data_IF_681157446161
#
_entry.id   IF_681157446161
#
_cell.length_a   1.000
_cell.length_b   1.000
_cell.length_c   1.000
_cell.angle_alpha   90.00
_cell.angle_beta   90.00
_cell.angle_gamma   90.00
#
_symmetry.space_group_name_H-M   'P 1'
#
loop_
_entity.id
_entity.type
_entity.pdbx_description
1 polymer ?
#
# COMPACT_ATOMS: atom_id res chain seq x y z
N UNK A 1 0.67 -18.02 21.06
CA UNK A 1 0.87 -17.83 19.68
C UNK A 1 0.68 -16.29 18.84
N UNK A 2 1.72 -16.02 18.13
CA UNK A 2 2.30 -15.13 17.77
C UNK A 2 1.08 -14.86 16.11
N UNK A 3 0.64 -13.49 15.93
CA UNK A 3 -0.38 -13.35 14.59
C UNK A 3 0.83 -13.14 13.66
N UNK A 4 0.34 -14.22 12.68
CA UNK A 4 1.24 -13.90 11.45
C UNK A 4 1.03 -12.50 10.71
N UNK A 5 1.97 -12.57 10.40
CA UNK A 5 2.13 -11.20 9.26
C UNK A 5 1.24 -11.11 8.21
N UNK A 6 -0.15 -10.36 7.75
CA UNK A 6 -0.84 -10.99 6.56
C UNK A 6 -0.47 -10.24 5.10
N UNK A 7 0.54 -9.00 5.50
CA UNK A 7 0.70 -8.65 4.71
C UNK A 7 2.51 -7.83 4.60
N UNK A 8 3.08 -7.49 3.59
CA UNK A 8 4.54 -7.06 3.80
C UNK A 8 4.63 -5.87 2.88
N UNK A 9 5.70 -5.34 3.62
CA UNK A 9 6.66 -3.86 3.05
C UNK A 9 8.08 -4.59 2.55
N UNK A 10 8.49 -4.27 1.73
CA UNK A 10 9.65 -4.70 1.01
C UNK A 10 10.82 -3.96 1.57
N UNK A 11 10.43 -3.05 1.56
CA UNK A 11 11.48 -1.71 1.69
C UNK A 11 11.14 -0.84 2.35
N UNK A 12 12.16 -0.30 3.89
CA UNK A 12 11.60 0.77 4.62
C UNK A 12 11.16 2.21 3.99
N UNK A 13 10.90 2.42 2.95
CA UNK A 13 10.36 3.63 2.30
C UNK A 13 9.18 3.57 1.46
N UNK A 14 8.85 2.11 1.34
CA UNK A 14 7.58 1.64 0.67
C UNK A 14 6.11 2.48 1.79
N UNK A 15 5.47 3.03 0.94
CA UNK A 15 4.43 3.71 1.47
C UNK A 15 2.88 2.88 1.28
N UNK A 16 3.29 1.43 0.92
CA UNK A 16 2.03 0.69 0.41
C UNK A 16 2.92 -0.58 0.84
N UNK A 17 1.90 -1.53 1.27
CA UNK A 17 1.94 -3.16 1.76
C UNK A 17 1.21 -4.06 1.30
N UNK A 18 1.79 -5.09 0.77
CA UNK A 18 1.09 -5.87 -0.37
C UNK A 18 0.19 -6.78 0.19
N UNK A 19 -1.19 -7.37 0.42
CA UNK A 19 -1.43 -8.30 1.09
C UNK A 19 -1.34 -9.62 0.51
N UNK A 20 -1.01 -10.45 1.67
CA UNK A 20 -0.30 -12.01 1.28
C UNK A 20 -1.68 -12.90 1.16
N UNK A 21 -2.77 -12.35 1.53
CA UNK A 21 -4.26 -13.14 1.32
C UNK A 21 -4.82 -12.03 1.38
N UNK A 22 -6.29 -12.34 1.01
CA UNK A 22 -7.38 -11.71 0.55
C UNK A 22 -7.46 -11.28 2.52
N UNK A 23 -8.10 -9.65 2.34
CA UNK A 23 -8.38 -8.80 3.79
C UNK A 23 -9.39 -8.52 3.77
N UNK A 24 -10.26 -8.25 4.88
CA UNK A 24 -11.36 -7.53 4.93
C UNK A 24 -11.67 -6.20 5.36
N UNK A 25 -12.62 -5.28 5.09
CA UNK A 25 -12.62 -4.05 5.35
C UNK A 25 -12.70 -4.46 7.07
N UNK A 26 -12.30 -3.20 7.39
CA UNK A 26 -12.67 -2.98 8.88
C UNK A 26 -11.10 -3.86 9.94
N UNK A 27 -10.61 -4.68 9.02
CA UNK A 27 -9.57 -5.60 9.96
C UNK A 27 -8.18 -4.84 9.99
N UNK A 28 -7.98 -5.11 11.56
CA UNK A 28 -6.66 -4.68 11.58
C UNK A 28 -5.71 -5.72 11.39
N UNK A 29 -4.73 -5.50 10.19
CA UNK A 29 -3.96 -6.45 10.06
C UNK A 29 -2.57 -6.17 10.62
N UNK A 30 -1.58 -7.28 10.48
CA UNK A 30 -0.32 -7.10 10.80
C UNK A 30 0.37 -7.03 9.92
N UNK A 31 1.31 -5.57 9.89
CA UNK A 31 2.23 -5.57 8.56
C UNK A 31 3.59 -5.44 9.36
N UNK A 32 4.65 -6.25 8.85
CA UNK A 32 5.92 -6.41 8.84
C UNK A 32 6.45 -5.33 8.15
N UNK A 33 6.86 -4.30 8.64
CA UNK A 33 7.70 -3.29 8.76
C UNK A 33 9.37 -3.37 8.72
N UNK A 34 10.03 -4.06 8.39
CA UNK A 34 11.75 -4.12 8.73
C UNK A 34 11.81 -4.45 10.17
N UNK A 35 11.92 -4.37 11.05
CA UNK A 35 12.54 -4.45 11.84
C UNK A 35 11.13 -4.87 13.12
N UNK A 36 9.82 -4.70 12.44
CA UNK A 36 8.84 -4.27 13.59
C UNK A 36 7.39 -4.50 12.73
N UNK A 37 6.69 -5.37 13.58
CA UNK A 37 5.46 -5.21 13.51
C UNK A 37 4.40 -4.06 13.37
N UNK A 38 3.45 -3.49 12.87
CA UNK A 38 2.43 -2.55 12.91
C UNK A 38 1.40 -2.90 12.68
N UNK A 39 -0.21 -2.54 13.67
CA UNK A 39 -1.17 -2.84 12.95
C UNK A 39 -2.30 -1.92 12.27
N UNK A 40 -2.60 -2.46 11.22
CA UNK A 40 -2.99 -1.11 10.10
C UNK A 40 -4.68 -1.72 9.89
N UNK A 41 -5.34 -0.94 10.10
CA UNK A 41 -7.12 -0.99 9.83
C UNK A 41 -6.90 -0.68 8.54
N UNK A 42 -8.07 -1.71 7.85
CA UNK A 42 -7.72 -1.74 6.70
C UNK A 42 -9.60 -0.94 6.57
N UNK A 43 -9.40 -0.14 5.47
CA UNK A 43 -10.97 0.99 4.79
C UNK A 43 -11.61 0.44 3.80
N UNK A 44 -10.96 -0.55 3.37
CA UNK A 44 -11.55 -1.46 2.15
C UNK A 44 -11.00 -2.51 2.17
N UNK A 45 -11.74 -3.46 1.41
CA UNK A 45 -11.46 -5.05 1.12
C UNK A 45 -9.74 -5.24 0.50
N UNK A 46 -9.04 -5.96 0.48
CA UNK A 46 -8.05 -5.57 -0.40
C UNK A 46 -7.75 -7.07 -1.00
N UNK A 47 -7.47 -7.06 -1.86
CA UNK A 47 -7.52 -8.81 -2.73
C UNK A 47 -6.03 -9.17 -2.58
N UNK A 48 -5.97 -10.41 -2.52
CA UNK A 48 -4.68 -11.39 -2.23
C UNK A 48 -4.05 -10.48 -3.05
N UNK A 49 -2.41 -10.01 -3.44
CA UNK A 49 -1.36 -9.55 -3.88
C UNK A 49 -1.73 -7.87 -4.33
N UNK A 50 -3.03 -7.78 -4.17
CA UNK A 50 -3.05 -5.91 -4.02
C UNK A 50 -2.17 -5.54 -3.27
N UNK A 51 -2.35 -3.69 -2.85
CA UNK A 51 -1.75 -3.24 -1.97
C UNK A 51 -2.46 -2.11 -0.89
N UNK A 52 -2.39 -1.77 -0.33
CA UNK A 52 -2.87 -1.28 0.57
C UNK A 52 -2.31 0.38 0.84
N UNK A 53 -2.27 1.56 1.55
CA UNK A 53 -1.57 2.25 2.14
C UNK A 53 -1.24 2.40 3.05
N UNK A 54 0.08 2.17 3.64
CA UNK A 54 0.73 2.42 4.91
C UNK A 54 0.44 4.25 5.32
N UNK A 55 0.60 5.13 4.87
CA UNK A 55 0.22 6.46 5.20
C UNK A 55 -0.94 6.92 4.65
N UNK A 56 -1.28 8.33 4.86
CA UNK A 56 -2.17 9.08 4.37
C UNK A 56 -1.29 9.64 3.52
N UNK A 57 -2.09 10.45 2.43
CA UNK A 57 -0.93 10.16 1.04
C UNK A 57 -1.88 12.03 0.11
N UNK A 58 -1.69 12.96 0.25
CA UNK A 58 -2.04 13.56 -0.54
C UNK A 58 -2.19 13.29 -2.12
N UNK A 59 -3.21 13.53 -3.21
CA UNK A 59 -3.32 13.71 -4.28
C UNK A 59 -1.30 14.60 -4.63
N UNK A 60 -1.14 13.41 -5.86
CA UNK A 60 -0.06 13.81 -6.79
C UNK A 60 1.17 13.20 -5.61
N UNK A 61 1.03 12.81 -4.73
CA UNK A 61 2.49 11.84 -3.72
C UNK A 61 3.03 10.89 -4.55
N UNK A 62 4.19 10.61 -4.68
CA UNK A 62 4.53 9.32 -5.25
C UNK A 62 4.36 8.05 -4.29
N UNK A 63 3.85 7.12 -4.91
CA UNK A 63 3.80 6.07 -4.50
C UNK A 63 4.81 5.27 -4.35
N UNK A 64 5.70 5.06 -3.58
CA UNK A 64 7.13 3.75 -3.53
C UNK A 64 6.58 2.35 -2.81
N UNK A 65 7.07 1.55 -3.98
CA UNK A 65 7.22 0.34 -3.68
C UNK A 65 8.35 -0.27 -3.61
N UNK A 66 8.94 -1.19 -2.97
CA UNK A 66 10.76 -1.86 -3.37
C UNK A 66 11.29 -0.47 -3.40
N UNK A 67 10.77 0.45 -2.37
CA UNK A 67 11.90 1.22 -2.56
C UNK A 67 11.63 2.45 -4.05
N UNK A 68 11.15 2.37 -4.56
CA UNK A 68 11.16 3.21 -5.80
C UNK A 68 10.00 3.49 -6.07
N UNK A 69 9.71 4.94 -6.63
CA UNK A 69 8.24 5.41 -7.13
C UNK A 69 7.98 4.61 -8.18
N UNK A 70 6.37 3.76 -8.13
CA UNK A 70 5.89 2.87 -8.75
C UNK A 70 4.76 3.91 -9.66
N UNK A 71 4.12 5.63 -9.09
CA UNK A 71 3.54 6.19 -9.77
C UNK A 71 2.93 7.01 -8.80
N UNK A 72 1.77 7.82 -9.06
CA UNK A 72 1.46 8.89 -8.07
C UNK A 72 -0.01 8.86 -8.13
N UNK A 73 -0.38 9.00 -6.74
CA UNK A 73 -2.02 9.12 -6.61
C UNK A 73 -2.52 10.06 -7.23
N UNK A 74 -3.73 9.67 -7.51
CA UNK A 74 -4.73 10.31 -8.59
C UNK A 74 -5.96 11.13 -7.79
N UNK A 75 -5.27 10.83 -6.03
CA UNK A 75 -6.63 11.71 -5.39
C UNK A 75 -5.89 11.30 -4.07
N UNK A 76 -6.43 12.13 -2.79
CA UNK A 76 -6.30 11.83 -1.53
C UNK A 76 -6.42 10.25 -1.25
N UNK A 77 -5.75 9.67 -0.55
CA UNK A 77 -5.52 8.21 0.24
C UNK A 77 -4.99 7.94 1.18
N UNK A 78 -6.27 7.77 2.11
CA UNK A 78 -6.14 7.63 3.89
C UNK A 78 -5.47 5.88 4.02
N UNK A 79 -4.64 6.11 5.01
CA UNK A 79 -3.88 5.02 5.69
C UNK A 79 -4.92 3.66 5.57
N UNK A 80 -4.58 2.74 5.24
CA UNK A 80 -5.64 1.28 4.97
C UNK A 80 -6.35 1.31 3.77
N UNK A 81 -6.19 2.14 3.19
CA UNK A 81 -6.95 2.04 1.86
C UNK A 81 -6.53 1.51 0.81
N UNK A 82 -7.15 0.81 -0.25
CA UNK A 82 -6.83 -0.02 -1.37
C UNK A 82 -6.32 1.02 -2.48
N UNK A 83 -4.86 0.25 -2.78
CA UNK A 83 -4.17 1.30 -3.83
C UNK A 83 -4.10 0.46 -5.10
N UNK A 84 -4.79 0.86 -6.06
CA UNK A 84 -5.15 0.18 -7.15
C UNK A 84 -5.04 1.30 -8.39
N UNK A 85 -5.54 1.02 -9.62
CA UNK A 85 -5.48 1.59 -10.80
C UNK A 85 -6.49 2.38 -10.65
N UNK A 86 -7.34 3.12 -9.53
CA UNK A 86 -8.54 4.00 -9.44
C UNK A 86 -8.00 4.90 -9.05
N UNK A 87 -6.74 4.73 -8.31
CA UNK A 87 -6.36 5.70 -7.30
C UNK A 87 -4.48 6.52 -7.75
N UNK A 88 -4.14 5.44 -8.35
CA UNK A 88 -2.80 5.46 -8.84
C UNK A 88 -2.69 5.37 -10.30
N UNK A 89 -1.63 6.34 -11.08
CA UNK A 89 -1.53 6.56 -12.14
C UNK A 89 0.29 6.08 -12.05
N UNK A 90 0.57 4.91 -13.66
CA UNK A 90 1.50 4.68 -13.92
C UNK A 90 2.99 5.74 -14.29
N UNK A 91 4.09 5.78 -12.85
CA UNK A 91 5.17 6.92 -13.26
C UNK A 91 5.54 6.33 -14.63
N UNK A 92 5.72 4.80 -14.94
CA UNK A 92 6.32 4.46 -16.09
C UNK A 92 5.71 5.30 -17.61
N UNK A 93 4.65 5.40 -17.55
CA UNK A 93 4.09 5.83 -18.60
C UNK A 93 4.23 7.22 -18.66
N UNK A 94 4.02 7.59 -17.20
CA UNK A 94 4.14 9.55 -17.72
C UNK A 94 5.50 9.51 -18.53
N UNK A 95 6.61 8.65 -18.58
CA UNK A 95 7.84 9.17 -19.06
C UNK A 95 8.05 8.95 -19.87
N UNK A 96 7.27 8.32 -20.75
CA UNK A 96 7.53 8.15 -22.36
C UNK A 96 6.52 8.75 -23.01
N UNK A 97 5.80 9.50 -21.99
CA UNK A 97 5.26 10.76 -22.93
C UNK A 97 5.86 11.29 -23.43
N UNK A 98 7.30 11.79 -23.32
CA UNK A 98 7.43 13.10 -23.92
C UNK A 98 8.20 12.87 -24.49
#
# INVERSE_FOLDING_TARGET
MKDKAKAIVIHEKDTVATALEPLRAGAAVSVEIHNRVEKIKLLAEIPAGHKFALIDMEKGTDVIKYGEPIGQSTAKIAQGEHVHRHNLTSRTKQENER
#
